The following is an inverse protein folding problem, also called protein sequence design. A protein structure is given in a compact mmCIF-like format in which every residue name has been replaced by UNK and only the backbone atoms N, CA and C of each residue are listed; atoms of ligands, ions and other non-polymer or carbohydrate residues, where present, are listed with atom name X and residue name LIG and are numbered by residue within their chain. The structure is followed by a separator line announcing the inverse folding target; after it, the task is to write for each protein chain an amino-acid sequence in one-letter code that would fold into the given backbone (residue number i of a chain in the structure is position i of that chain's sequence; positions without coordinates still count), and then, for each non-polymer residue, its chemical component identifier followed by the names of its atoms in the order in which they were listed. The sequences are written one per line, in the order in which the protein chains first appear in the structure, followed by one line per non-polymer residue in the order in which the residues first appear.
data_IF_090322674804
#
_entry.id   IF_090322674804
#
_cell.length_a   1.000
_cell.length_b   1.000
_cell.length_c   1.000
_cell.angle_alpha   90.00
_cell.angle_beta   90.00
_cell.angle_gamma   90.00
#
_symmetry.space_group_name_H-M   'P 1'
#
loop_
_entity.id
_entity.type
_entity.pdbx_description
1 polymer ?
#
# COMPACT_ATOMS: atom_id res chain seq x y z
N UNK A 1 15.50 41.04 -6.92
CA UNK A 1 14.03 39.74 -6.83
C UNK A 1 15.15 38.21 -6.94
N UNK A 2 15.11 37.34 -5.54
CA UNK A 2 15.66 36.16 -5.29
C UNK A 2 14.61 35.48 -4.30
N UNK A 3 13.33 35.43 -4.35
CA UNK A 3 13.03 34.91 -3.27
C UNK A 3 11.38 33.93 -4.27
N UNK A 4 12.09 33.53 -5.12
CA UNK A 4 10.83 32.59 -5.45
C UNK A 4 10.89 30.94 -5.67
N UNK A 5 12.35 30.66 -5.52
CA UNK A 5 13.01 29.65 -5.42
C UNK A 5 12.73 28.70 -4.22
N UNK A 6 12.39 29.21 -3.11
CA UNK A 6 11.91 28.44 -1.74
C UNK A 6 11.17 27.68 -1.94
N UNK A 7 10.12 28.10 -2.27
CA UNK A 7 8.67 27.89 -2.37
C UNK A 7 8.37 26.90 -3.16
N UNK A 8 8.97 26.53 -4.29
CA UNK A 8 8.65 25.57 -5.09
C UNK A 8 10.01 24.49 -5.07
N UNK A 9 10.28 24.05 -4.08
CA UNK A 9 11.71 23.22 -3.55
C UNK A 9 10.63 22.27 -2.37
N UNK A 10 10.15 23.32 -1.43
CA UNK A 10 9.14 22.51 -0.72
C UNK A 10 7.76 21.91 -1.13
N UNK A 11 7.36 22.81 -2.06
CA UNK A 11 6.32 22.10 -2.49
C UNK A 11 6.52 20.62 -3.54
N UNK A 12 7.52 20.70 -4.11
CA UNK A 12 7.91 19.43 -4.96
C UNK A 12 8.33 18.37 -3.33
N UNK A 13 9.00 18.71 -2.68
CA UNK A 13 9.43 17.54 -1.63
C UNK A 13 8.19 16.99 -0.77
N UNK A 14 6.97 17.82 -0.50
CA UNK A 14 5.58 17.91 0.04
C UNK A 14 4.70 16.87 -0.71
N UNK A 15 4.91 17.11 -2.19
CA UNK A 15 4.00 16.26 -3.13
C UNK A 15 5.41 14.88 -3.38
N UNK A 16 6.37 14.61 -3.29
CA UNK A 16 6.84 13.50 -3.13
C UNK A 16 6.97 12.59 -1.81
N UNK A 17 7.00 13.59 -0.91
CA UNK A 17 6.82 12.49 0.11
C UNK A 17 5.27 12.10 0.52
N UNK A 18 4.08 13.01 0.14
CA UNK A 18 2.47 11.96 0.56
C UNK A 18 2.51 11.25 -0.58
N UNK A 19 3.01 10.91 -1.92
CA UNK A 19 3.22 10.21 -2.64
C UNK A 19 3.63 8.78 -2.48
N UNK A 20 4.49 9.38 -1.76
CA UNK A 20 5.95 7.98 -0.58
C UNK A 20 4.70 7.45 -0.06
N UNK A 21 4.29 8.18 1.10
CA UNK A 21 3.57 7.91 2.44
C UNK A 21 1.78 7.28 1.46
N UNK A 22 1.52 7.75 0.31
CA UNK A 22 0.19 7.21 0.00
C UNK A 22 0.51 5.47 -0.47
N UNK A 23 1.88 5.62 -1.91
CA UNK A 23 2.12 4.16 -2.29
C UNK A 23 2.28 3.68 -1.05
N UNK A 24 3.03 3.49 0.03
CA UNK A 24 3.70 2.95 1.31
C UNK A 24 2.35 2.15 2.26
N UNK A 25 1.31 2.95 2.29
CA UNK A 25 -0.22 2.60 2.79
C UNK A 25 -1.00 1.90 2.20
N UNK A 26 -1.06 2.11 0.64
CA UNK A 26 -1.66 0.83 -0.26
C UNK A 26 -1.17 -0.23 -0.38
N UNK A 27 0.20 -0.48 -0.26
CA UNK A 27 1.47 -1.60 0.00
C UNK A 27 1.06 -2.27 0.97
N UNK A 28 1.10 -1.72 1.99
CA UNK A 28 1.43 -2.31 3.53
C UNK A 28 -0.14 -2.80 3.71
N UNK A 29 -1.41 -2.02 3.41
CA UNK A 29 -3.03 -2.58 3.16
C UNK A 29 -2.70 -3.94 2.61
N UNK A 30 -2.50 -3.80 0.91
CA UNK A 30 -3.01 -4.92 0.38
C UNK A 30 -1.73 -6.01 0.82
N UNK A 31 -0.23 -5.70 1.26
CA UNK A 31 -0.01 -7.16 1.97
C UNK A 31 -0.34 -7.62 3.09
N UNK A 32 -1.03 -6.70 3.92
CA UNK A 32 -1.63 -7.17 5.25
C UNK A 32 -2.80 -7.72 5.35
N UNK A 33 -4.04 -7.56 4.24
CA UNK A 33 -4.85 -8.20 3.56
C UNK A 33 -4.70 -9.49 2.92
N UNK A 34 -3.82 -9.72 2.08
CA UNK A 34 -3.11 -10.53 1.12
C UNK A 34 -2.66 -11.70 2.61
N UNK A 35 -1.61 -11.39 3.32
CA UNK A 35 -1.20 -12.48 4.62
C UNK A 35 -2.37 -12.86 5.11
N UNK A 36 -3.14 -11.99 5.99
CA UNK A 36 -4.17 -11.95 7.00
C UNK A 36 -5.36 -13.15 6.63
N UNK A 37 -5.87 -12.42 5.02
CA UNK A 37 -7.45 -13.05 5.04
C UNK A 37 -7.07 -14.03 3.99
N UNK A 38 -5.88 -13.99 3.03
CA UNK A 38 -5.84 -15.29 1.89
C UNK A 38 -4.98 -16.36 2.15
N UNK A 39 -4.00 -15.82 3.81
CA UNK A 39 -3.28 -17.07 4.01
C UNK A 39 -3.70 -17.57 5.64
N UNK A 40 -3.87 -16.53 6.64
CA UNK A 40 -4.14 -17.08 8.19
C UNK A 40 -5.31 -17.20 8.42
N UNK A 41 -6.38 -16.38 8.10
CA UNK A 41 -8.11 -16.68 7.73
C UNK A 41 -8.21 -17.52 6.83
N UNK A 42 -7.85 -17.29 5.84
CA UNK A 42 -8.00 -18.46 4.83
C UNK A 42 -8.05 -19.06 4.72
N UNK A 43 -7.31 -20.00 5.40
CA UNK A 43 -6.47 -21.44 5.89
C UNK A 43 -8.06 -21.86 7.18
N UNK A 44 -8.74 -21.43 7.61
CA UNK A 44 -9.12 -21.71 8.48
C UNK A 44 -10.84 -22.81 7.31
N UNK A 45 -10.93 -23.81 8.75
CA UNK A 45 -11.51 -24.57 7.89
C UNK A 45 -13.50 -23.93 8.08
N UNK A 46 -14.26 -24.98 7.15
CA UNK A 46 -15.50 -24.52 7.16
C UNK A 46 -15.82 -22.86 6.10
N UNK A 47 -17.07 -22.33 6.91
CA UNK A 47 -17.11 -20.99 6.25
C UNK A 47 -16.38 -19.86 6.60
N UNK A 48 -15.81 -20.10 7.50
CA UNK A 48 -14.75 -19.18 7.83
C UNK A 48 -13.94 -18.57 6.74
N UNK A 49 -12.86 -19.88 6.41
CA UNK A 49 -11.67 -19.20 5.09
C UNK A 49 -12.41 -19.08 3.78
N UNK A 50 -13.72 -19.55 3.37
CA UNK A 50 -14.13 -18.98 2.46
C UNK A 50 -14.95 -17.44 2.26
N UNK A 51 -15.24 -17.34 3.54
CA UNK A 51 -15.34 -15.89 4.22
C UNK A 51 -14.30 -15.02 3.98
N UNK A 52 -13.48 -15.36 4.59
CA UNK A 52 -11.65 -14.10 5.09
C UNK A 52 -11.63 -14.11 3.39
N UNK A 53 -11.35 -15.06 2.23
CA UNK A 53 -11.01 -15.49 0.66
C UNK A 53 -12.14 -14.07 0.15
N UNK A 54 -13.36 -13.69 0.64
CA UNK A 54 -14.12 -13.23 -0.18
C UNK A 54 -14.46 -11.90 0.40
N UNK A 55 -13.35 -11.68 1.45
CA UNK A 55 -13.61 -10.50 1.59
C UNK A 55 -12.12 -9.41 1.28
N UNK A 56 -11.06 -10.37 1.14
CA UNK A 56 -9.90 -10.28 0.63
C UNK A 56 -10.24 -9.50 -1.03
N UNK A 57 -10.91 -10.53 -1.33
CA UNK A 57 -11.21 -10.56 -2.81
C UNK A 57 -12.01 -8.67 -3.42
N UNK A 58 -12.92 -8.79 -1.94
CA UNK A 58 -13.87 -7.48 -1.84
C UNK A 58 -12.71 -6.19 -2.10
N UNK A 59 -11.87 -6.39 -1.09
CA UNK A 59 -10.58 -5.11 -0.74
C UNK A 59 -9.96 -4.72 -2.18
N UNK A 60 -9.34 -6.08 -2.69
CA UNK A 60 -8.91 -6.00 -4.47
C UNK A 60 -9.72 -4.99 -5.21
N UNK A 61 -10.85 -5.43 -5.20
CA UNK A 61 -11.36 -5.22 -6.13
C UNK A 61 -11.99 -3.18 -6.39
N UNK A 62 -11.98 -3.08 -4.30
CA UNK A 62 -12.09 -1.53 -4.00
C UNK A 62 -10.68 -0.93 -4.31
N UNK A 63 -9.49 -1.74 -3.82
CA UNK A 63 -8.21 -0.80 -4.27
C UNK A 63 -7.57 -1.20 -5.54
N UNK A 64 -8.14 -1.65 -6.35
CA UNK A 64 -6.82 -2.37 -7.65
C UNK A 64 -6.18 -1.01 -8.18
N UNK A 65 -7.13 0.29 -8.55
CA UNK A 65 -6.85 1.53 -8.96
C UNK A 65 -5.58 1.89 -8.34
N UNK A 66 -5.69 2.12 -6.67
CA UNK A 66 -4.76 2.56 -6.24
C UNK A 66 -3.32 1.52 -6.17
N UNK A 67 -3.80 0.64 -6.13
CA UNK A 67 -3.05 -0.28 -6.32
C UNK A 67 -1.93 -0.67 -7.26
N UNK A 68 -2.54 -0.29 -8.30
CA UNK A 68 -1.73 -0.05 -9.38
C UNK A 68 -0.96 1.01 -9.79
N UNK A 69 -1.41 1.95 -9.21
CA UNK A 69 -0.96 3.41 -9.08
C UNK A 69 0.18 3.67 -8.03
N UNK A 70 0.45 2.60 -7.36
CA UNK A 70 0.96 2.91 -5.59
C UNK A 70 2.21 2.17 -6.22
N UNK A 71 1.80 0.90 -7.25
CA UNK A 71 3.21 -0.20 -7.87
C UNK A 71 3.87 0.41 -8.85
N UNK A 72 3.56 1.57 -9.64
CA UNK A 72 4.03 2.18 -10.61
C UNK A 72 4.50 3.42 -10.29
N UNK A 73 4.52 3.75 -9.25
CA UNK A 73 5.28 4.98 -8.66
C UNK A 73 6.77 3.98 -7.73
N UNK A 74 6.63 3.01 -7.51
CA UNK A 74 7.49 2.58 -6.42
C UNK A 74 8.42 2.05 -7.49
N UNK A 75 7.82 1.75 -8.46
CA UNK A 75 8.80 1.05 -9.98
C UNK A 75 9.64 2.07 -10.37
N UNK A 76 8.71 3.26 -10.30
CA UNK A 76 9.47 4.64 -11.46
C UNK A 76 10.30 5.09 -10.22
N UNK A 77 10.83 5.14 -9.22
CA UNK A 77 11.64 5.39 -7.97
C UNK A 77 13.00 4.50 -8.01
N UNK A 78 12.54 3.01 -8.33
CA UNK A 78 13.30 2.11 -8.64
C UNK A 78 14.24 2.17 -9.80
N UNK A 79 13.37 2.54 -11.30
CA UNK A 79 13.88 2.98 -12.31
C UNK A 79 15.18 4.19 -12.52
N UNK A 80 14.59 5.25 -11.14
CA UNK A 80 15.23 6.73 -10.99
C UNK A 80 16.60 6.71 -10.10
N UNK A 81 16.63 5.32 -9.38
CA UNK A 81 18.03 4.80 -8.05
C UNK A 81 18.42 4.26 -9.46
N UNK A 82 17.94 3.12 -10.31
CA UNK A 82 18.85 2.31 -11.28
C UNK A 82 19.67 3.36 -11.81
N UNK A 83 19.04 4.33 -12.82
CA UNK A 83 19.74 5.11 -13.64
C UNK A 83 20.52 6.39 -13.02
N UNK A 84 20.44 6.74 -11.68
CA UNK A 84 21.62 7.26 -10.74
C UNK A 84 22.59 6.52 -10.33
N UNK A 85 22.42 5.34 -9.91
CA UNK A 85 22.80 4.72 -8.81
C UNK A 85 23.49 2.95 -9.27
N UNK A 86 22.97 2.63 -10.23
CA UNK A 86 22.89 1.30 -10.92
C UNK A 86 22.33 0.33 -10.40
N UNK A 87 21.90 -1.13 -10.94
CA UNK A 87 21.51 -2.21 -10.70
C UNK A 87 20.97 -2.68 -9.11
N UNK A 88 22.78 -2.51 -8.83
CA UNK A 88 22.89 -3.17 -7.74
C UNK A 88 22.23 -2.33 -6.28
N UNK A 89 21.96 -0.77 -6.45
CA UNK A 89 20.90 -0.17 -5.73
C UNK A 89 19.44 -0.23 -6.14
N UNK A 90 19.43 -0.31 -6.86
CA UNK A 90 18.15 -0.24 -7.40
C UNK A 90 17.52 -1.50 -6.82
N UNK A 91 18.08 -2.85 -6.86
CA UNK A 91 17.99 -3.99 -6.00
C UNK A 91 17.71 -3.78 -4.45
N UNK A 92 18.57 -2.45 -4.15
CA UNK A 92 18.56 -2.35 -2.33
C UNK A 92 17.52 -1.82 -2.10
N UNK A 93 17.21 -1.12 -3.05
CA UNK A 93 16.03 -0.16 -2.69
C UNK A 93 14.48 -0.97 -2.79
N UNK A 94 14.86 -1.83 -3.65
CA UNK A 94 13.12 -2.84 -3.79
C UNK A 94 13.50 -3.33 -2.16
N UNK A 95 14.58 -4.03 -2.23
CA UNK A 95 14.52 -4.98 -0.63
C UNK A 95 14.07 -4.18 0.51
N UNK A 96 15.12 -2.93 0.63
CA UNK A 96 14.53 -2.51 1.61
C UNK A 96 12.92 -1.92 1.64
N UNK A 97 12.43 -1.26 0.75
CA UNK A 97 10.93 -1.06 0.56
C UNK A 97 10.12 -2.31 1.09
N UNK A 98 10.35 -3.82 0.65
CA UNK A 98 10.07 -4.95 0.85
C UNK A 98 10.24 -5.16 2.69
N UNK A 99 11.33 -4.79 3.47
CA UNK A 99 11.39 -5.03 4.26
C UNK A 99 10.36 -4.19 5.16
N UNK A 100 10.58 -3.42 4.98
CA UNK A 100 9.96 -1.88 5.75
C UNK A 100 8.35 -2.19 5.38
N UNK A 101 7.67 -2.66 4.25
CA UNK A 101 6.49 -3.00 4.15
C UNK A 101 5.57 -4.73 5.13
N UNK A 102 7.21 -4.94 5.59
CA UNK A 102 6.95 -6.23 5.80
C UNK A 102 6.88 -5.94 7.59
N UNK A 103 7.71 -4.74 7.89
CA UNK A 103 7.58 -4.91 9.47
C UNK A 103 6.92 -4.26 9.60
N UNK A 104 6.20 -3.52 8.89
CA UNK A 104 4.99 -3.08 9.19
C UNK A 104 3.76 -3.99 9.45
N UNK A 105 3.62 -4.68 8.43
CA UNK A 105 2.95 -5.86 8.00
C UNK A 105 3.15 -6.68 9.60
N UNK A 106 4.05 -6.96 10.00
CA UNK A 106 4.34 -7.73 11.17
C UNK A 106 3.95 -7.26 12.57
N UNK A 107 3.85 -5.14 12.49
CA UNK A 107 3.40 -4.67 13.75
C UNK A 107 1.66 -4.59 13.70
N UNK A 108 1.23 -4.86 12.35
CA UNK A 108 -0.20 -4.27 12.48
C UNK A 108 -0.72 -6.13 13.37
N UNK A 109 -0.07 -7.05 12.47
CA UNK A 109 -0.54 -8.71 12.80
C UNK A 109 -0.31 -8.53 14.20
N UNK A 110 1.09 -8.28 14.71
CA UNK A 110 0.93 -8.23 16.55
C UNK A 110 -0.17 -7.62 17.58
N UNK A 111 -0.56 -6.38 16.91
CA UNK A 111 -1.33 -5.78 17.19
C UNK A 111 -2.75 -6.54 17.33
N UNK A 112 -2.98 -7.34 16.64
CA UNK A 112 -4.40 -7.83 15.78
C UNK A 112 -4.16 -9.29 16.77
N UNK A 113 -2.98 -10.10 16.59
CA UNK A 113 -2.85 -11.14 17.28
C UNK A 113 -1.98 -11.75 17.95
N UNK A 114 -2.44 -11.25 19.64
CA UNK A 114 -1.64 -10.67 20.61
C UNK A 114 -1.01 -12.08 21.27
N UNK A 115 -1.22 -12.90 21.36
CA UNK A 115 -0.69 -14.16 21.32
C UNK A 115 -0.08 -14.88 20.52
N UNK A 116 -0.23 -14.48 19.06
CA UNK A 116 0.79 -15.26 18.28
C UNK A 116 -0.47 -16.07 17.93
N UNK A 117 -1.82 -16.48 18.12
CA UNK A 117 -2.50 -17.43 17.49
C UNK A 117 -3.41 -17.00 16.72
N UNK A 118 -3.74 -17.32 15.81
CA UNK A 118 -4.42 -17.24 14.68
C UNK A 118 -6.38 -17.38 15.41
N UNK A 119 -7.39 -16.93 15.71
CA UNK A 119 -8.07 -17.19 15.90
C UNK A 119 -9.44 -17.21 15.31
N UNK A 120 -10.51 -17.62 15.44
CA UNK A 120 -11.51 -17.64 14.64
C UNK A 120 -12.02 -16.27 14.67
N UNK A 121 -12.39 -15.65 16.07
CA UNK A 121 -12.42 -14.55 16.18
C UNK A 121 -12.11 -13.29 16.04
N UNK A 122 -10.78 -13.55 15.97
CA UNK A 122 -9.92 -11.97 15.33
C UNK A 122 -10.05 -12.25 13.83
N UNK A 123 -10.09 -12.99 13.20
CA UNK A 123 -10.38 -13.34 11.81
C UNK A 123 -11.95 -12.84 11.64
N UNK A 124 -13.19 -12.93 12.03
CA UNK A 124 -14.48 -12.39 11.92
C UNK A 124 -14.20 -10.74 12.20
N UNK A 125 -13.48 -10.26 13.26
CA UNK A 125 -13.12 -9.04 13.36
C UNK A 125 -12.74 -8.56 11.81
N UNK A 126 -11.28 -9.33 11.54
CA UNK A 126 -10.78 -8.18 10.05
C UNK A 126 -11.48 -8.54 9.39
N UNK A 127 -12.66 -9.16 8.80
CA UNK A 127 -13.33 -10.06 7.54
C UNK A 127 -14.58 -8.24 7.69
N UNK A 128 -15.03 -7.99 8.87
CA UNK A 128 -15.61 -7.01 9.66
C UNK A 128 -14.88 -5.36 9.14
N UNK A 129 -13.54 -5.22 9.29
CA UNK A 129 -12.78 -4.37 9.54
C UNK A 129 -12.80 -3.91 7.60
N UNK A 130 -12.44 -5.09 6.97
CA UNK A 130 -11.74 -5.10 5.92
C UNK A 130 -13.16 -4.73 4.70
N UNK A 131 -14.41 -5.49 5.25
CA UNK A 131 -15.71 -5.11 4.54
C UNK A 131 -16.14 -3.76 4.64
N UNK A 132 -16.13 -3.28 6.10
CA UNK A 132 -16.12 -1.66 6.13
C UNK A 132 -15.58 -0.74 5.58
N UNK A 133 -14.39 -1.24 4.87
CA UNK A 133 -13.39 -0.35 4.49
C UNK A 133 -11.94 0.29 5.19
N UNK A 134 -12.00 -0.61 6.50
CA UNK A 134 -11.11 0.27 7.14
C UNK A 134 -9.71 0.73 6.33
N UNK A 135 -9.49 -0.39 5.42
CA UNK A 135 -8.02 -0.59 5.19
C UNK A 135 -8.15 0.23 3.38
N UNK A 136 -9.35 0.53 3.08
CA UNK A 136 -9.48 0.73 1.81
C UNK A 136 -8.83 2.39 1.69
N UNK A 137 -7.70 2.62 0.87
CA UNK A 137 -7.12 3.91 0.36
C UNK A 137 -8.19 4.97 0.31
N UNK A 138 -9.09 4.91 -0.12
CA UNK A 138 -10.39 6.14 -0.71
C UNK A 138 -10.77 6.37 0.77
N UNK A 139 -11.19 5.63 2.42
CA UNK A 139 -11.19 6.39 3.08
C UNK A 139 -10.53 7.35 4.11
N UNK A 140 -8.71 7.55 3.52
CA UNK A 140 -8.23 8.42 3.56
C UNK A 140 -8.35 9.73 2.38
N UNK A 141 -8.87 10.90 2.76
CA UNK A 141 -9.11 11.47 1.32
C UNK A 141 -8.01 12.22 0.93
N UNK A 142 -7.01 12.38 1.89
CA UNK A 142 -5.62 13.39 1.84
C UNK A 142 -5.11 12.40 0.45
N UNK A 143 -4.83 10.79 1.24
CA UNK A 143 -4.65 9.70 -0.03
C UNK A 143 -4.73 9.79 -1.18
N UNK A 144 -6.36 9.34 -0.96
CA UNK A 144 -7.10 9.59 -2.45
C UNK A 144 -6.92 10.71 -3.02
N UNK A 145 -7.21 11.79 -3.14
CA UNK A 145 -6.39 12.77 -3.65
C UNK A 145 -5.10 12.53 -4.42
N UNK A 146 -4.05 12.46 -3.63
CA UNK A 146 -3.03 11.73 -4.06
C UNK A 146 -2.94 10.73 -4.82
N UNK A 147 -3.54 10.05 -4.85
CA UNK A 147 -3.60 8.70 -5.72
C UNK A 147 -3.99 9.48 -7.30
N UNK A 148 -5.47 9.78 -6.99
CA UNK A 148 -6.19 11.12 -8.62
C UNK A 148 -4.48 11.40 -9.06
N UNK A 149 -4.38 12.48 -8.40
CA UNK A 149 -3.24 13.04 -9.25
C UNK A 149 -1.73 12.59 -10.02
N UNK A 150 -1.54 11.33 -8.94
CA UNK A 150 -0.49 10.41 -9.53
C UNK A 150 -0.83 9.80 -10.78
N UNK A 151 -2.62 8.81 -10.36
CA UNK A 151 -2.82 8.44 -11.43
C UNK A 151 -3.31 9.26 -12.77
N UNK A 152 -3.59 10.62 -12.80
CA UNK A 152 -2.99 11.55 -13.89
C UNK A 152 -2.58 12.00 -14.61
N UNK A 153 -1.08 11.89 -14.01
CA UNK A 153 0.09 12.05 -14.17
C UNK A 153 0.07 10.83 -15.30
N UNK A 154 0.20 9.57 -14.72
CA UNK A 154 0.60 8.22 -15.53
C UNK A 154 0.33 8.48 -17.00
N UNK A 155 -1.21 8.62 -16.97
CA UNK A 155 -2.32 9.04 -18.04
C UNK A 155 -1.37 9.76 -18.89
N UNK A 156 -1.29 10.94 -18.65
CA UNK A 156 -0.33 11.72 -19.51
C UNK A 156 0.86 11.48 -20.18
N UNK A 157 1.79 11.02 -19.53
CA UNK A 157 3.07 10.07 -20.24
C UNK A 157 2.97 9.08 -20.64
N UNK A 158 1.66 8.76 -20.96
CA UNK A 158 1.62 7.24 -22.08
C UNK A 158 0.70 8.32 -23.13
N UNK A 159 0.41 9.58 -23.27
CA UNK A 159 -0.20 9.96 -24.17
C UNK A 159 1.07 10.47 -24.96
N UNK A 160 1.96 11.04 -24.49
CA UNK A 160 3.76 11.68 -24.92
C UNK A 160 4.36 10.38 -25.35
#
# INVERSE_FOLDING_TARGET
MLLAAVGGAVQATDTIEARNAAAGLVMTHGMFVDVTLGHWCGALPATDGPSARAAQAGWERRNAEPFLVGSLWIHALGNAVTTRMGDAAAVQFHDQRKAEFGDTVARMQQALFADGEVTQSDCARIIEAVDAGTFDVAHNPRVAETFRQMGAELVQRRAD
#
